data_IF_397961328328
#
_entry.id   IF_397961328328
#
_cell.length_a   1.000
_cell.length_b   1.000
_cell.length_c   1.000
_cell.angle_alpha   90.00
_cell.angle_beta   90.00
_cell.angle_gamma   90.00
#
_symmetry.space_group_name_H-M   'P 1'
#
loop_
_entity.id
_entity.type
_entity.pdbx_description
1 polymer ?
#
# COMPACT_ATOMS: atom_id res chain seq x y z
N UNK A 1 -11.66 25.90 -11.50
CA UNK A 1 -11.13 24.74 -11.73
C UNK A 1 -9.89 23.89 -11.02
N UNK A 2 -9.99 22.93 -10.51
CA UNK A 2 -8.95 22.16 -9.68
C UNK A 2 -8.38 21.12 -11.12
N UNK A 3 -6.90 21.02 -10.69
CA UNK A 3 -6.11 19.82 -11.55
C UNK A 3 -6.07 19.15 -10.52
N UNK A 4 -6.45 17.36 -10.87
CA UNK A 4 -6.11 16.46 -10.19
C UNK A 4 -4.97 15.54 -11.18
N UNK A 5 -3.61 15.12 -10.73
CA UNK A 5 -2.27 14.41 -11.30
C UNK A 5 -2.60 13.41 -10.58
N UNK A 6 -2.41 12.31 -11.60
CA UNK A 6 -3.05 10.85 -11.31
C UNK A 6 -4.50 10.28 -10.96
N UNK A 7 -5.05 9.54 -11.92
CA UNK A 7 -5.97 8.41 -11.74
C UNK A 7 -5.88 6.85 -10.86
N UNK A 8 -4.96 7.21 -9.53
CA UNK A 8 -4.93 6.25 -8.82
C UNK A 8 -5.99 6.87 -7.54
N UNK A 9 -6.02 5.60 -6.44
CA UNK A 9 -6.94 5.83 -5.12
C UNK A 9 -6.71 7.76 -4.82
N UNK A 10 -5.84 7.96 -4.50
CA UNK A 10 -5.46 8.88 -3.91
C UNK A 10 -5.94 10.22 -4.59
N UNK A 11 -6.11 10.44 -6.15
CA UNK A 11 -6.00 11.11 -6.79
C UNK A 11 -8.00 11.17 -7.14
N UNK A 12 -7.98 10.19 -7.14
CA UNK A 12 -10.24 9.85 -7.34
C UNK A 12 -10.49 10.36 -5.99
N UNK A 13 -9.99 10.08 -4.83
CA UNK A 13 -11.05 10.55 -3.67
C UNK A 13 -10.73 11.63 -3.94
N UNK A 14 -9.09 12.38 -3.79
CA UNK A 14 -9.14 14.22 -3.94
C UNK A 14 -10.39 14.66 -4.90
N UNK A 15 -10.27 13.97 -5.84
CA UNK A 15 -11.19 14.95 -6.83
C UNK A 15 -12.98 14.26 -6.78
N UNK A 16 -13.51 13.37 -5.81
CA UNK A 16 -14.43 13.45 -5.43
C UNK A 16 -14.78 14.02 -3.74
N UNK A 17 -14.10 14.05 -3.26
CA UNK A 17 -14.12 15.13 -1.90
C UNK A 17 -14.25 16.39 -2.59
N UNK A 18 -13.57 16.96 -3.03
CA UNK A 18 -13.38 18.51 -4.02
C UNK A 18 -15.06 18.69 -4.68
N UNK A 19 -15.23 17.88 -5.17
CA UNK A 19 -17.04 17.73 -5.86
C UNK A 19 -17.59 18.18 -5.08
N UNK A 20 -17.86 17.02 -3.85
CA UNK A 20 -18.52 17.08 -2.64
C UNK A 20 -18.18 18.51 -1.88
N UNK A 21 -17.70 19.09 -1.98
CA UNK A 21 -17.30 20.97 -1.60
C UNK A 21 -17.74 21.78 -2.81
N UNK A 22 -18.17 21.36 -3.77
CA UNK A 22 -18.79 22.33 -4.43
C UNK A 22 -17.56 22.73 -5.82
N UNK A 23 -16.39 21.81 -5.39
CA UNK A 23 -15.63 22.31 -6.63
C UNK A 23 -15.37 21.74 -8.26
N UNK A 24 -15.04 22.50 -9.16
CA UNK A 24 -15.17 21.75 -10.02
C UNK A 24 -13.68 21.28 -10.45
N UNK A 25 -13.12 20.41 -10.78
CA UNK A 25 -12.44 19.16 -10.95
C UNK A 25 -11.96 18.75 -12.10
N UNK A 26 -10.93 18.45 -12.66
CA UNK A 26 -10.45 17.30 -13.56
C UNK A 26 -9.31 16.48 -13.27
N UNK A 27 -9.35 15.35 -13.50
CA UNK A 27 -8.11 14.32 -13.33
C UNK A 27 -7.42 14.32 -14.39
N UNK A 28 -6.18 13.83 -14.61
CA UNK A 28 -5.56 13.51 -15.61
C UNK A 28 -4.41 12.35 -15.10
N UNK A 29 -4.39 11.35 -15.91
CA UNK A 29 -4.06 10.46 -15.84
C UNK A 29 -3.17 9.44 -16.87
N UNK A 30 -1.80 9.58 -16.64
CA UNK A 30 -1.16 8.94 -17.39
C UNK A 30 -1.11 7.84 -18.61
N UNK A 31 -1.38 6.58 -17.75
CA UNK A 31 -2.11 5.72 -18.19
C UNK A 31 -3.59 5.53 -18.90
N UNK A 32 -3.82 4.89 -19.67
CA UNK A 32 -5.16 4.27 -20.10
C UNK A 32 -5.56 3.92 -19.05
N UNK A 33 -5.59 3.32 -17.98
CA UNK A 33 -5.87 2.43 -16.82
C UNK A 33 -6.26 3.14 -15.76
N UNK A 34 -7.23 3.28 -14.91
CA UNK A 34 -7.42 3.94 -13.48
C UNK A 34 -7.21 3.08 -12.33
N UNK A 35 -7.08 3.59 -11.13
CA UNK A 35 -6.40 2.72 -10.19
C UNK A 35 -5.16 2.63 -9.77
N UNK A 36 -4.20 3.23 -10.36
CA UNK A 36 -2.83 3.16 -10.30
C UNK A 36 -2.19 1.85 -9.44
N UNK A 37 -1.71 1.68 -8.33
CA UNK A 37 -1.06 0.62 -7.70
C UNK A 37 -2.25 -0.49 -7.19
N UNK A 38 -3.44 -0.17 -7.49
CA UNK A 38 -4.84 -0.87 -6.89
C UNK A 38 -5.42 -1.94 -8.18
N UNK A 39 -4.58 -1.35 -9.65
CA UNK A 39 -5.17 -1.51 -10.82
C UNK A 39 -5.14 -3.19 -10.50
N UNK A 40 -5.92 -3.98 -11.60
CA UNK A 40 -6.15 -5.17 -12.11
C UNK A 40 -5.91 -5.84 -13.05
N UNK A 41 -5.78 -6.83 -13.02
CA UNK A 41 -6.04 -7.86 -14.35
C UNK A 41 -7.21 -8.97 -14.36
N UNK A 42 -8.11 -9.02 -15.69
CA UNK A 42 -9.14 -9.92 -15.82
C UNK A 42 -8.73 -10.87 -15.68
N UNK A 43 -9.70 -12.02 -15.35
CA UNK A 43 -9.43 -13.53 -14.98
C UNK A 43 -11.11 -14.01 -15.59
N UNK A 44 -11.59 -15.34 -15.02
CA UNK A 44 -12.20 -16.03 -15.38
C UNK A 44 -13.63 -15.67 -15.26
N UNK A 45 -13.13 -15.34 -13.70
CA UNK A 45 -14.30 -14.42 -12.77
C UNK A 45 -14.25 -13.26 -12.47
N UNK A 46 -14.09 -13.18 -11.30
CA UNK A 46 -13.88 -11.73 -10.75
C UNK A 46 -12.15 -10.92 -11.01
N UNK A 47 -11.95 -9.58 -11.39
CA UNK A 47 -10.91 -9.43 -11.32
C UNK A 47 -9.88 -9.23 -10.11
N UNK A 48 -8.99 -9.58 -10.44
CA UNK A 48 -7.30 -9.77 -9.42
C UNK A 48 -6.62 -8.62 -9.59
N UNK A 49 -6.25 -8.14 -8.01
CA UNK A 49 -5.38 -6.59 -8.39
C UNK A 49 -3.66 -7.38 -8.82
N UNK A 50 -3.23 -6.32 -9.43
CA UNK A 50 -1.93 -6.64 -10.05
C UNK A 50 -0.86 -6.48 -8.17
N UNK A 51 -1.28 -5.72 -7.67
CA UNK A 51 -0.46 -5.88 -6.16
C UNK A 51 -1.43 -6.65 -5.25
N UNK A 52 -1.26 -7.56 -4.36
CA UNK A 52 -1.91 -8.06 -3.16
C UNK A 52 -2.45 -6.96 -2.38
N UNK A 53 -3.55 -6.96 -2.11
CA UNK A 53 -4.43 -5.79 -1.29
C UNK A 53 -5.91 -7.05 -0.10
N UNK A 54 -5.90 -6.12 1.07
CA UNK A 54 -6.68 -6.92 1.83
C UNK A 54 -6.85 -5.63 2.47
N UNK A 55 -8.10 -5.24 3.69
CA UNK A 55 -8.35 -4.23 4.12
C UNK A 55 -8.36 -5.01 5.97
N UNK A 56 -7.97 -4.08 7.07
CA UNK A 56 -8.20 -4.23 8.07
C UNK A 56 -9.58 -3.30 8.46
N UNK A 57 -10.04 -4.20 9.74
CA UNK A 57 -11.55 -3.20 10.24
C UNK A 57 -11.01 -1.74 11.23
N UNK A 58 -9.36 -1.82 11.76
CA UNK A 58 -8.93 -0.71 12.05
C UNK A 58 -8.75 0.86 10.65
N UNK A 59 -8.95 -0.04 9.20
CA UNK A 59 -9.18 1.21 8.11
C UNK A 59 -10.75 1.61 8.11
N UNK A 60 -11.04 2.93 8.92
CA UNK A 60 -12.26 3.20 9.17
C UNK A 60 -12.59 4.01 7.74
N UNK A 61 -11.78 4.71 7.08
CA UNK A 61 -11.77 5.80 6.15
C UNK A 61 -12.41 5.33 5.22
N UNK A 62 -11.54 3.95 4.27
CA UNK A 62 -12.05 3.16 3.24
C UNK A 62 -13.01 2.44 3.71
N UNK A 63 -13.42 1.75 4.74
CA UNK A 63 -14.97 1.41 5.16
C UNK A 63 -16.02 2.05 5.08
N UNK A 64 -15.63 3.46 5.42
CA UNK A 64 -17.04 3.91 5.45
C UNK A 64 -17.19 4.72 4.04
N UNK A 65 -15.87 5.14 3.05
CA UNK A 65 -16.21 5.29 1.68
C UNK A 65 -16.89 4.25 1.25
N UNK A 66 -16.75 3.29 1.15
CA UNK A 66 -17.30 1.57 0.48
C UNK A 66 -18.55 2.00 0.98
N UNK A 67 -19.08 1.92 1.98
CA UNK A 67 -20.47 2.26 2.16
C UNK A 67 -21.07 3.56 1.80
N UNK A 68 -20.46 4.84 1.61
CA UNK A 68 -21.05 5.99 1.22
C UNK A 68 -21.52 5.86 -0.45
N UNK A 69 -20.51 5.02 -0.89
CA UNK A 69 -20.40 4.56 -2.23
C UNK A 69 -21.66 3.57 -3.22
N UNK A 70 -22.24 2.81 -2.03
CA UNK A 70 -22.72 1.95 -2.02
C UNK A 70 -22.86 0.69 -2.16
N UNK A 71 -21.46 0.20 -1.80
CA UNK A 71 -20.85 -0.73 -1.47
C UNK A 71 -20.71 -1.29 -0.64
N UNK A 72 -21.18 -1.64 0.16
CA UNK A 72 -21.09 -1.63 1.58
C UNK A 72 -21.80 -3.47 1.80
N UNK A 73 -22.63 -3.32 0.94
CA UNK A 73 -22.71 -4.63 0.94
C UNK A 73 -22.52 -6.04 0.00
N UNK A 74 -21.21 -5.29 -0.46
CA UNK A 74 -19.97 -6.61 -1.32
C UNK A 74 -18.87 -6.45 -0.31
N UNK A 75 -18.14 -5.87 1.01
CA UNK A 75 -17.54 -6.02 1.42
C UNK A 75 -17.89 -6.77 2.20
N UNK A 76 -17.04 -8.16 2.07
CA UNK A 76 -17.02 -9.21 2.88
C UNK A 76 -15.96 -9.24 4.08
N UNK A 77 -15.91 -9.50 5.49
CA UNK A 77 -14.95 -10.11 6.35
C UNK A 77 -14.53 -11.36 6.37
N UNK A 78 -13.93 -11.64 5.95
CA UNK A 78 -13.20 -13.01 5.48
C UNK A 78 -12.10 -13.88 6.93
N UNK A 79 -11.95 -15.02 7.27
CA UNK A 79 -10.98 -15.87 7.68
C UNK A 79 -9.44 -15.97 6.83
N UNK A 80 -8.57 -15.43 6.84
CA UNK A 80 -7.26 -15.55 6.49
C UNK A 80 -6.60 -16.75 7.27
N UNK A 81 -5.84 -17.61 6.47
CA UNK A 81 -4.77 -19.17 7.25
C UNK A 81 -2.89 -18.33 6.97
N UNK A 82 -2.32 -18.06 7.99
CA UNK A 82 -0.83 -17.80 7.66
C UNK A 82 -0.34 -19.20 8.31
N UNK A 83 0.55 -19.23 7.28
CA UNK A 83 2.08 -20.09 7.81
C UNK A 83 3.62 -19.75 7.76
N UNK A 84 4.24 -20.37 8.31
CA UNK A 84 5.70 -20.39 8.10
C UNK A 84 5.98 -21.26 7.38
N UNK A 85 7.00 -21.11 6.50
CA UNK A 85 7.79 -22.30 5.65
C UNK A 85 8.98 -22.53 6.06
N UNK A 86 9.07 -23.67 6.61
CA UNK A 86 10.76 -23.39 7.50
C UNK A 86 10.91 -25.42 7.39
N UNK A 87 11.96 -26.03 6.63
CA UNK A 87 12.49 -26.62 6.38
C UNK A 87 11.90 -27.79 5.86
N UNK A 88 11.09 -27.44 4.71
CA UNK A 88 10.18 -27.87 4.01
C UNK A 88 9.01 -28.16 4.92
N UNK A 89 8.79 -27.85 5.29
CA UNK A 89 7.36 -28.33 5.95
C UNK A 89 6.60 -26.88 6.48
N UNK A 90 5.15 -26.11 5.77
CA UNK A 90 4.52 -25.63 6.33
C UNK A 90 3.76 -25.53 8.05
N UNK A 91 4.04 -24.36 8.37
CA UNK A 91 3.50 -24.60 10.04
C UNK A 91 2.30 -23.02 10.20
N UNK A 92 1.37 -23.30 10.55
CA UNK A 92 -0.10 -22.79 10.69
C UNK A 92 0.50 -22.18 11.82
N UNK A 93 -0.07 -20.72 11.61
CA UNK A 93 0.55 -19.58 12.65
C UNK A 93 -1.04 -18.87 12.92
N UNK A 94 -2.13 -19.53 12.90
CA UNK A 94 -3.57 -19.06 13.36
C UNK A 94 -3.99 -19.39 14.41
N UNK A 95 -3.49 -20.01 15.35
CA UNK A 95 -4.43 -20.78 16.51
C UNK A 95 -3.31 -20.59 17.62
N UNK A 96 -3.64 -20.38 19.46
CA UNK A 96 -2.98 -20.10 19.90
C UNK A 96 -1.93 -22.02 20.26
N UNK A 97 -2.36 -22.88 19.90
CA UNK A 97 -1.77 -24.45 19.92
C UNK A 97 -1.36 -24.77 18.43
N UNK A 98 -1.44 -24.05 17.15
CA UNK A 98 -0.39 -23.60 16.36
C UNK A 98 0.65 -23.01 16.60
N UNK A 99 0.85 -21.76 17.14
CA UNK A 99 1.93 -21.37 17.46
C UNK A 99 2.74 -21.71 18.56
N UNK A 100 2.05 -22.45 19.92
CA UNK A 100 2.40 -23.40 20.52
C UNK A 100 3.01 -24.34 19.96
N UNK A 101 2.74 -25.06 18.96
CA UNK A 101 3.62 -26.43 18.27
C UNK A 101 4.36 -26.21 17.35
N UNK A 102 4.70 -24.86 16.57
CA UNK A 102 5.93 -24.27 16.23
C UNK A 102 7.32 -24.61 16.82
N UNK A 103 8.18 -25.44 15.68
CA UNK A 103 8.79 -26.01 16.60
C UNK A 103 10.30 -25.18 16.51
N UNK A 104 10.61 -24.14 16.09
CA UNK A 104 11.88 -22.89 15.56
C UNK A 104 11.80 -22.66 16.70
N UNK A 105 10.59 -22.24 17.94
CA UNK A 105 10.76 -21.00 19.12
C UNK A 105 10.51 -21.79 20.61
N UNK A 106 11.65 -21.29 21.00
CA UNK A 106 11.04 -22.09 22.55
C UNK A 106 9.84 -21.33 23.34
N UNK A 107 9.46 -22.23 23.98
CA UNK A 107 8.04 -21.73 25.42
C UNK A 107 8.71 -20.34 25.56
N UNK A 108 10.10 -19.43 26.27
CA UNK A 108 10.19 -18.37 26.21
C UNK A 108 10.06 -17.53 25.16
N UNK A 109 10.91 -17.68 24.46
CA UNK A 109 10.38 -17.04 22.60
C UNK A 109 9.25 -16.77 22.54
N UNK A 110 8.24 -17.99 22.46
CA UNK A 110 6.49 -18.04 22.06
C UNK A 110 5.73 -16.61 23.30
N UNK A 111 6.46 -16.81 24.58
CA UNK A 111 5.85 -15.83 25.66
C UNK A 111 6.51 -14.42 25.08
N UNK A 112 7.65 -14.15 24.65
CA UNK A 112 8.07 -12.56 24.74
C UNK A 112 7.17 -11.97 23.67
N UNK A 113 7.40 -13.31 22.17
CA UNK A 113 6.40 -12.56 21.16
C UNK A 113 4.79 -12.32 21.67
N UNK A 114 4.28 -13.06 22.23
CA UNK A 114 2.91 -13.05 22.69
C UNK A 114 3.00 -11.86 23.17
N UNK A 115 3.84 -11.59 24.46
CA UNK A 115 3.56 -9.84 24.88
C UNK A 115 4.03 -8.46 24.02
N UNK A 116 4.78 -8.77 23.14
CA UNK A 116 5.06 -7.51 22.51
C UNK A 116 3.67 -7.81 21.21
N UNK A 117 2.95 -8.32 20.89
CA UNK A 117 2.01 -8.67 19.73
C UNK A 117 0.53 -8.40 20.67
N UNK A 118 0.86 -8.32 21.77
CA UNK A 118 -0.32 -7.39 22.92
C UNK A 118 0.10 -6.34 23.27
N UNK A 119 0.91 -5.56 22.24
CA UNK A 119 1.18 -4.80 23.10
C UNK A 119 1.40 -4.30 24.57
N UNK A 120 2.59 -5.60 25.66
CA UNK A 120 2.43 -5.51 26.73
C UNK A 120 4.19 -5.60 26.77
N UNK A 121 4.65 -4.29 27.41
CA UNK A 121 6.02 -4.58 27.98
C UNK A 121 6.58 -5.43 28.86
N UNK A 122 7.01 -6.73 29.27
CA UNK A 122 7.70 -7.08 30.50
C UNK A 122 9.18 -6.93 30.39
N UNK A 123 9.78 -5.99 30.37
CA UNK A 123 11.11 -6.20 30.20
C UNK A 123 11.36 -5.58 31.81
N UNK A 124 10.50 -4.90 31.79
CA UNK A 124 10.18 -3.88 33.47
C UNK A 124 10.51 -5.21 34.72
N UNK A 125 9.97 -4.57 35.99
CA UNK A 125 9.77 -5.18 36.91
C UNK A 125 7.76 -5.68 37.20
N UNK A 126 7.45 -4.78 36.23
CA UNK A 126 5.91 -4.81 36.40
C UNK A 126 5.56 -4.79 34.80
N UNK A 127 4.62 -5.61 34.32
CA UNK A 127 4.36 -5.33 32.76
C UNK A 127 3.60 -4.21 32.61
N UNK A 128 3.91 -3.14 31.69
CA UNK A 128 3.13 -2.25 31.33
C UNK A 128 2.68 -2.03 29.76
N UNK A 129 1.51 -1.53 29.79
CA UNK A 129 0.87 -1.69 28.43
C UNK A 129 0.35 -0.48 27.73
N UNK A 130 0.96 0.59 27.86
CA UNK A 130 0.92 1.57 27.04
C UNK A 130 2.08 2.32 26.45
N UNK A 131 3.09 1.38 26.40
CA UNK A 131 4.21 1.47 26.40
C UNK A 131 4.43 1.60 24.67
N UNK A 132 3.97 0.80 24.01
CA UNK A 132 4.22 0.93 22.00
C UNK A 132 2.44 2.11 22.06
N UNK A 133 2.05 3.17 22.90
CA UNK A 133 0.87 3.36 22.11
C UNK A 133 1.57 4.43 21.12
N UNK A 134 2.18 5.59 21.26
CA UNK A 134 2.92 6.41 20.33
C UNK A 134 3.99 5.77 19.03
N UNK A 135 3.80 5.41 18.38
CA UNK A 135 4.65 4.66 17.26
C UNK A 135 5.73 6.01 17.26
N UNK A 136 5.23 7.43 17.17
CA UNK A 136 6.31 7.99 16.70
C UNK A 136 7.60 8.04 17.95
N UNK A 137 7.13 7.44 19.21
CA UNK A 137 8.44 7.48 19.89
C UNK A 137 9.46 6.61 19.62
N UNK A 138 8.91 5.48 18.46
CA UNK A 138 10.32 4.56 18.29
C UNK A 138 10.49 5.09 16.74
N UNK A 139 10.63 5.88 16.14
CA UNK A 139 10.28 6.19 14.80
C UNK A 139 12.50 6.22 14.61
N UNK A 140 12.96 6.65 15.59
CA UNK A 140 14.53 7.26 15.19
C UNK A 140 14.61 5.43 15.81
N UNK A 141 14.27 4.37 16.47
CA UNK A 141 14.73 3.22 17.14
C UNK A 141 15.33 1.95 16.25
N UNK A 142 16.50 1.52 15.76
CA UNK A 142 16.18 0.29 14.73
C UNK A 142 15.62 -0.65 14.91
N UNK A 143 15.08 -1.13 13.69
CA UNK A 143 14.13 -2.59 14.53
C UNK A 143 14.73 -3.74 15.00
N UNK A 144 16.36 -3.98 14.43
CA UNK A 144 16.69 -4.98 14.70
C UNK A 144 17.20 -4.43 16.35
N UNK A 145 17.32 -3.48 17.25
CA UNK A 145 18.01 -3.28 18.70
C UNK A 145 16.63 -3.30 19.06
N UNK A 146 15.40 -2.88 18.65
CA UNK A 146 14.44 -2.71 19.10
C UNK A 146 13.74 -4.30 19.26
N UNK A 147 13.77 -5.46 18.46
CA UNK A 147 13.25 -6.62 18.71
C UNK A 147 14.33 -7.43 19.67
N UNK A 148 15.26 -7.36 19.82
CA UNK A 148 16.63 -7.79 20.40
C UNK A 148 16.20 -7.73 21.99
N UNK A 149 15.92 -6.09 22.13
CA UNK A 149 15.00 -5.80 23.64
C UNK A 149 14.10 -5.79 24.02
N UNK A 150 13.22 -6.12 23.19
CA UNK A 150 11.49 -6.57 23.44
C UNK A 150 11.24 -7.77 23.38
N UNK A 151 12.07 -8.77 22.33
CA UNK A 151 11.88 -10.12 22.07
C UNK A 151 13.02 -10.69 23.05
N UNK A 152 13.29 -11.77 21.99
CA UNK A 152 14.96 -12.44 22.18
C UNK A 152 15.59 -12.55 20.83
N UNK A 153 16.93 -13.39 21.35
CA UNK A 153 17.47 -13.10 19.77
C UNK A 153 17.09 -14.18 18.78
N UNK A 154 16.49 -15.48 19.55
CA UNK A 154 16.08 -16.29 18.73
C UNK A 154 14.62 -16.24 18.00
N UNK A 155 13.71 -15.31 18.59
CA UNK A 155 12.91 -14.50 18.01
C UNK A 155 13.07 -13.74 16.83
N UNK A 156 14.06 -13.20 16.67
CA UNK A 156 14.66 -12.23 15.89
C UNK A 156 15.24 -12.53 14.56
N UNK A 157 16.40 -13.94 14.91
CA UNK A 157 16.76 -14.88 13.81
C UNK A 157 16.26 -15.26 13.60
N UNK A 158 15.28 -16.08 14.21
CA UNK A 158 13.90 -17.49 13.43
C UNK A 158 12.84 -16.88 13.05
N UNK A 159 12.16 -15.71 13.28
CA UNK A 159 11.06 -15.36 13.09
C UNK A 159 11.10 -13.79 12.31
N UNK A 160 11.70 -12.77 13.19
CA UNK A 160 11.68 -11.48 12.24
C UNK A 160 12.75 -11.10 11.19
N UNK A 161 13.94 -12.16 11.18
CA UNK A 161 14.97 -11.75 10.38
C UNK A 161 14.82 -12.36 9.09
N UNK A 162 14.16 -13.20 8.83
CA UNK A 162 13.52 -14.19 7.42
C UNK A 162 12.47 -12.90 6.45
N UNK A 163 11.16 -12.77 7.69
CA UNK A 163 10.56 -11.04 7.13
C UNK A 163 10.99 -10.06 6.88
N UNK A 164 12.06 -9.65 7.13
CA UNK A 164 12.45 -8.65 7.17
C UNK A 164 13.59 -8.28 6.19
N UNK A 165 13.80 -9.48 5.90
CA UNK A 165 14.72 -10.01 4.46
C UNK A 165 14.25 -10.23 3.02
N UNK A 166 12.66 -10.65 3.20
CA UNK A 166 12.15 -10.74 2.37
C UNK A 166 11.58 -9.56 1.77
N UNK A 167 11.31 -8.69 2.93
CA UNK A 167 10.72 -7.44 2.79
C UNK A 167 11.73 -5.96 2.71
N UNK A 168 12.29 -6.32 2.93
CA UNK A 168 13.44 -4.78 2.77
C UNK A 168 14.67 -5.09 2.37
N UNK A 169 15.42 -6.95 2.44
CA UNK A 169 16.68 -7.28 2.09
C UNK A 169 17.91 -6.38 2.47
N UNK A 170 18.65 -5.72 1.83
CA UNK A 170 19.69 -5.38 2.08
C UNK A 170 19.45 -3.99 2.80
N UNK A 171 18.37 -2.74 2.28
CA UNK A 171 18.06 -2.04 3.86
C UNK A 171 17.24 -2.41 4.98
N UNK A 172 17.56 -3.60 5.38
CA UNK A 172 16.69 -4.17 6.48
C UNK A 172 17.22 -3.66 8.05
N UNK A 173 18.84 -2.94 7.85
CA UNK A 173 18.90 -2.31 9.22
C UNK A 173 19.20 -0.91 9.20
N UNK A 174 18.04 -0.57 8.28
CA UNK A 174 17.83 1.20 8.11
C UNK A 174 16.15 1.47 9.01
N UNK A 175 15.48 0.37 8.98
CA UNK A 175 14.09 0.75 9.38
C UNK A 175 14.03 0.52 10.41
N UNK A 176 12.87 1.48 11.01
CA UNK A 176 12.17 1.75 12.08
C UNK A 176 11.34 1.10 13.05
N UNK A 177 11.99 1.04 14.37
CA UNK A 177 10.67 0.10 14.77
C UNK A 177 9.32 0.39 14.73
N UNK A 178 9.22 1.63 14.85
CA UNK A 178 7.84 2.50 14.48
C UNK A 178 6.74 1.27 13.14
N UNK A 179 7.98 1.04 12.03
CA UNK A 179 7.13 0.36 11.23
C UNK A 179 6.72 -0.91 11.75
N UNK A 180 7.39 -1.34 12.47
CA UNK A 180 6.76 -3.05 12.83
C UNK A 180 5.81 -2.97 14.17
N UNK A 181 5.88 -1.93 15.08
CA UNK A 181 4.73 -1.44 16.10
C UNK A 181 3.56 -1.19 15.14
N UNK A 182 3.52 -0.65 14.05
CA UNK A 182 2.25 -0.13 12.80
C UNK A 182 2.36 -1.81 12.30
N UNK A 183 2.86 -2.49 11.46
CA UNK A 183 1.99 -3.75 11.51
C UNK A 183 1.64 -4.33 12.75
N UNK A 184 2.26 -4.19 13.91
CA UNK A 184 1.48 -5.00 14.86
C UNK A 184 0.34 -4.62 15.26
N UNK A 185 -0.21 -3.35 14.95
CA UNK A 185 -1.46 -2.84 15.33
C UNK A 185 -2.16 -2.64 14.13
N UNK A 186 -1.87 -2.69 13.00
CA UNK A 186 -2.56 -2.83 11.99
C UNK A 186 -3.15 -4.64 11.52
N UNK A 187 -2.85 -5.29 12.37
CA UNK A 187 -3.34 -6.77 12.38
C UNK A 187 -5.01 -6.57 12.87
N UNK A 188 -5.23 -7.49 11.86
CA UNK A 188 -6.74 -7.52 12.31
C UNK A 188 -7.40 -7.99 13.26
N UNK A 189 -9.23 -7.72 13.60
CA UNK A 189 -9.47 -8.74 14.65
C UNK A 189 -9.10 -10.07 13.90
N UNK A 190 -9.07 -10.62 15.52
CA UNK A 190 -8.50 -12.07 15.10
C UNK A 190 -9.04 -13.25 16.35
N UNK A 191 -9.95 -13.68 15.77
CA UNK A 191 -10.40 -15.14 16.37
C UNK A 191 -9.88 -16.29 16.72
N UNK A 192 -9.65 -16.73 17.98
CA UNK A 192 -8.67 -17.33 18.68
C UNK A 192 -9.06 -19.07 17.74
N UNK A 193 -10.17 -19.33 17.44
CA UNK A 193 -10.42 -20.80 16.79
C UNK A 193 -9.98 -20.29 15.47
N UNK A 194 -9.92 -19.48 14.80
CA UNK A 194 -10.26 -19.45 13.56
C UNK A 194 -9.08 -18.14 12.34
N UNK A 195 -8.35 -17.43 13.33
CA UNK A 195 -7.46 -17.05 13.06
C UNK A 195 -7.97 -15.28 12.33
N UNK A 196 -7.12 -14.73 12.44
CA UNK A 196 -6.84 -13.50 11.69
C UNK A 196 -8.22 -13.16 10.83
N UNK A 197 -9.11 -11.77 10.64
CA UNK A 197 -10.12 -11.32 9.62
C UNK A 197 -9.85 -10.11 9.15
N UNK A 198 -9.68 -10.12 7.42
CA UNK A 198 -9.46 -9.51 7.06
C UNK A 198 -10.49 -9.07 5.75
N UNK A 199 -10.72 -7.31 5.41
CA UNK A 199 -11.76 -7.20 4.32
C UNK A 199 -11.50 -7.40 2.96
N UNK A 200 -12.43 -7.67 2.33
CA UNK A 200 -12.01 -7.99 0.40
C UNK A 200 -13.42 -7.75 0.07
N UNK A 201 -13.56 -6.84 -1.10
CA UNK A 201 -14.59 -6.80 -2.03
C UNK A 201 -14.64 -7.87 -2.78
N UNK A 202 -16.44 -8.27 -3.00
CA UNK A 202 -16.88 -8.72 -3.90
C UNK A 202 -16.51 -8.14 -5.33
N UNK A 203 -15.92 -9.00 -6.68
CA UNK A 203 -15.07 -8.16 -7.38
C UNK A 203 -13.62 -7.67 -7.34
N UNK A 204 -13.18 -7.69 -5.96
CA UNK A 204 -11.67 -7.15 -5.74
C UNK A 204 -11.89 -5.39 -5.25
N UNK A 205 -11.08 -5.05 -5.68
CA UNK A 205 -10.83 -3.59 -5.28
C UNK A 205 -11.59 -2.68 -6.92
N UNK A 206 -11.83 -3.29 -8.04
CA UNK A 206 -11.95 -2.87 -9.46
C UNK A 206 -13.28 -2.29 -9.04
N UNK A 207 -14.64 -2.75 -8.75
CA UNK A 207 -15.81 -1.80 -7.91
C UNK A 207 -15.47 -0.94 -7.21
N UNK A 208 -14.70 -0.91 -6.23
CA UNK A 208 -14.33 0.89 -5.61
C UNK A 208 -13.30 1.76 -6.89
N UNK A 209 -12.84 1.28 -7.51
CA UNK A 209 -12.23 2.71 -8.72
C UNK A 209 -13.52 2.68 -9.64
N UNK A 210 -14.13 1.86 -9.50
CA UNK A 210 -15.60 2.10 -10.59
C UNK A 210 -16.60 3.27 -9.98
N UNK A 211 -16.88 2.90 -8.70
CA UNK A 211 -17.54 3.69 -8.52
C UNK A 211 -16.98 4.79 -8.06
N UNK A 212 -15.72 4.87 -7.61
CA UNK A 212 -15.27 6.35 -7.45
C UNK A 212 -15.16 7.20 -9.06
N UNK A 213 -14.68 6.21 -9.87
CA UNK A 213 -14.85 6.94 -11.13
C UNK A 213 -16.32 7.25 -11.74
N UNK A 214 -17.45 6.78 -11.04
CA UNK A 214 -18.73 7.08 -11.11
C UNK A 214 -19.29 8.17 -10.79
N UNK A 215 -18.89 7.80 -9.40
CA UNK A 215 -19.31 9.46 -8.63
C UNK A 215 -18.50 10.24 -9.36
N UNK A 216 -17.17 10.50 -9.34
CA UNK A 216 -16.40 11.52 -9.81
C UNK A 216 -17.08 12.46 -11.42
N UNK A 217 -17.58 11.36 -12.06
CA UNK A 217 -18.41 11.24 -13.85
C UNK A 217 -17.16 11.47 -14.60
N UNK A 218 -16.95 10.72 -15.50
CA UNK A 218 -16.33 9.83 -16.46
C UNK A 218 -15.39 11.09 -17.86
N UNK A 219 -16.44 12.41 -17.64
CA UNK A 219 -16.26 13.56 -18.44
C UNK A 219 -15.07 14.49 -17.45
N UNK A 220 -14.98 14.37 -15.85
CA UNK A 220 -14.36 15.16 -15.64
C UNK A 220 -12.64 14.04 -15.02
N UNK A 221 -12.60 13.20 -15.76
CA UNK A 221 -11.36 12.20 -16.10
C UNK A 221 -10.83 12.06 -17.28
N UNK A 222 -9.23 12.57 -17.20
CA UNK A 222 -8.98 12.15 -19.26
C UNK A 222 -7.50 11.15 -19.12
N UNK A 223 -7.63 9.89 -19.20
CA UNK A 223 -7.14 9.06 -19.33
C UNK A 223 -5.75 9.22 -20.43
N UNK A 224 -4.44 8.80 -20.74
CA UNK A 224 -3.65 9.04 -21.64
C UNK A 224 -3.24 10.57 -21.95
N UNK A 225 -3.15 11.27 -20.70
CA UNK A 225 -3.27 12.52 -20.69
C UNK A 225 -2.30 12.45 -19.19
N UNK A 226 -0.87 12.49 -19.99
CA UNK A 226 0.49 12.68 -19.29
C UNK A 226 0.52 14.55 -17.97
N UNK A 227 0.35 15.01 -17.50
CA UNK A 227 0.69 15.67 -17.45
C UNK A 227 2.54 16.50 -16.98
N UNK A 228 2.81 17.17 -17.80
CA UNK A 228 3.89 17.53 -17.83
C UNK A 228 4.61 18.63 -17.31
N UNK A 229 4.22 19.67 -16.95
CA UNK A 229 4.60 21.07 -16.32
C UNK A 229 3.18 21.90 -15.51
N UNK A 230 3.95 22.20 -14.66
CA UNK A 230 2.82 23.17 -13.75
C UNK A 230 3.38 24.35 -13.35
N UNK A 231 3.01 25.25 -14.13
CA UNK A 231 3.28 26.78 -14.03
C UNK A 231 2.88 27.74 -12.69
N UNK A 232 3.73 28.08 -12.21
CA UNK A 232 4.12 28.12 -10.28
C UNK A 232 4.62 29.53 -10.68
N UNK A 233 4.40 30.27 -11.61
CA UNK A 233 4.62 31.50 -11.91
C UNK A 233 4.38 32.82 -11.04
N UNK A 234 5.12 33.55 -10.58
CA UNK A 234 4.64 34.33 -9.12
C UNK A 234 4.29 33.63 -8.03
N UNK A 235 4.62 32.89 -7.92
CA UNK A 235 4.41 32.14 -6.28
C UNK A 235 2.87 31.76 -6.12
N UNK A 236 2.44 31.03 -7.03
CA UNK A 236 1.17 30.93 -7.19
C UNK A 236 0.72 29.96 -8.96
N UNK A 237 -0.12 28.60 -8.22
CA UNK A 237 -0.44 28.08 -9.74
C UNK A 237 -1.35 28.47 -10.45
N UNK A 238 -1.11 28.55 -11.70
CA UNK A 238 -1.81 29.01 -12.76
C UNK A 238 -2.47 28.33 -13.91
N UNK A 239 -1.69 27.02 -14.37
CA UNK A 239 -1.79 26.26 -15.31
C UNK A 239 -1.20 25.30 -15.28
N UNK A 240 -1.87 23.90 -15.97
CA UNK A 240 -0.71 23.04 -16.17
C UNK A 240 -0.92 22.18 -17.23
N UNK A 241 -0.14 22.06 -18.07
CA UNK A 241 0.38 21.44 -19.63
C UNK A 241 0.24 19.97 -19.34
N UNK A 242 -0.68 19.10 -20.30
CA UNK A 242 -1.27 18.26 -20.19
C UNK A 242 -0.74 17.58 -22.10
N UNK A 243 0.11 16.76 -21.94
CA UNK A 243 0.41 15.69 -23.03
C UNK A 243 -0.68 14.60 -23.54
N UNK A 244 -1.16 14.41 -24.26
CA UNK A 244 -1.98 13.29 -25.23
C UNK A 244 -1.87 12.99 -26.20
N UNK A 245 -2.31 11.67 -26.72
CA UNK A 245 -1.73 11.31 -28.36
C UNK A 245 -2.42 12.19 -28.99
N UNK A 246 -2.91 12.98 -28.92
CA UNK A 246 -3.57 14.29 -30.33
C UNK A 246 -2.86 15.61 -30.05
N UNK A 247 -2.15 15.71 -28.79
CA UNK A 247 -1.19 16.78 -28.95
C UNK A 247 -1.12 17.24 -27.48
N UNK A 248 -0.48 18.72 -27.30
CA UNK A 248 0.00 19.45 -26.06
C UNK A 248 -0.87 20.29 -26.10
N UNK A 249 -1.48 20.28 -24.83
CA UNK A 249 -2.42 21.47 -24.72
C UNK A 249 -2.62 22.55 -22.57
N UNK A 250 -2.06 23.65 -23.27
CA UNK A 250 -2.38 24.09 -21.31
C UNK A 250 -3.15 24.77 -20.89
N UNK A 251 -3.70 24.35 -19.68
CA UNK A 251 -5.15 24.53 -18.67
C UNK A 251 -4.76 25.89 -18.15
N UNK A 252 -5.72 26.62 -17.54
CA UNK A 252 -6.01 27.51 -16.42
C UNK A 252 -6.55 26.66 -15.44
N UNK A 253 -5.47 26.80 -14.08
CA UNK A 253 -6.24 25.81 -12.59
C UNK A 253 -6.20 26.93 -11.90
N UNK A 254 -6.97 27.09 -10.66
CA UNK A 254 -7.03 27.48 -9.42
C UNK A 254 -6.00 27.06 -8.98
N UNK A 255 -6.03 25.69 -8.54
CA UNK A 255 -4.95 24.59 -7.68
C UNK A 255 -4.84 23.61 -8.70
N UNK A 256 -3.53 23.03 -8.28
CA UNK A 256 -3.37 21.74 -8.36
C UNK A 256 -2.79 20.25 -7.14
N UNK A 257 -3.74 19.29 -6.98
CA UNK A 257 -3.47 17.97 -6.40
C UNK A 257 -2.40 17.46 -7.33
N UNK A 258 -1.10 16.97 -6.41
CA UNK A 258 -0.11 16.17 -7.64
C UNK A 258 -0.03 14.47 -6.65
N UNK A 259 -1.04 13.81 -7.45
CA UNK A 259 -1.58 12.66 -6.35
C UNK A 259 -0.95 11.22 -7.25
N UNK A 260 0.16 11.63 -7.26
CA UNK A 260 1.59 10.68 -8.53
C UNK A 260 2.30 10.43 -7.32
N UNK A 261 2.96 9.62 -7.68
CA UNK A 261 4.87 9.26 -7.56
C UNK A 261 5.97 9.97 -7.33
N UNK A 262 6.20 10.22 -5.96
CA UNK A 262 7.20 11.83 -5.82
C UNK A 262 8.25 11.63 -6.63
N UNK A 263 8.81 11.31 -7.96
CA UNK A 263 9.08 12.01 -8.71
C UNK A 263 8.86 12.25 -9.83
N UNK A 264 7.32 12.11 -9.70
CA UNK A 264 6.11 13.29 -10.50
C UNK A 264 6.25 14.50 -10.09
N UNK A 265 6.37 14.34 -8.37
CA UNK A 265 6.01 15.62 -7.87
C UNK A 265 7.35 16.63 -7.88
N UNK A 266 8.44 15.69 -7.71
CA UNK A 266 10.03 16.42 -8.32
C UNK A 266 9.94 17.20 -9.70
N UNK A 267 9.35 16.20 -10.62
CA UNK A 267 9.24 16.96 -12.08
C UNK A 267 8.63 18.01 -12.21
N UNK A 268 7.52 18.15 -11.64
CA UNK A 268 6.30 19.16 -11.79
C UNK A 268 6.81 20.50 -10.74
N UNK A 269 7.35 19.74 -9.99
CA UNK A 269 7.48 21.20 -8.49
C UNK A 269 8.72 21.48 -8.47
N UNK A 270 9.81 20.64 -8.58
CA UNK A 270 11.00 20.94 -8.14
C UNK A 270 10.87 20.80 -6.91
N UNK A 271 10.34 20.13 -6.07
CA UNK A 271 10.36 19.91 -4.29
C UNK A 271 10.90 18.81 -4.47
N UNK A 272 11.94 18.44 -3.63
CA UNK A 272 12.57 17.81 -3.24
C UNK A 272 11.85 16.29 -2.45
N UNK A 273 11.98 15.00 -2.89
CA UNK A 273 11.05 13.82 -2.12
C UNK A 273 12.42 13.06 -1.21
N UNK A 274 13.19 13.19 -0.02
CA UNK A 274 13.92 12.44 0.63
C UNK A 274 13.30 11.34 0.57
N UNK A 275 12.20 10.82 0.89
CA UNK A 275 12.05 9.65 1.12
C UNK A 275 12.21 8.49 0.22
N UNK A 276 13.09 7.32 0.49
CA UNK A 276 13.47 6.42 -0.19
C UNK A 276 11.97 5.19 -0.32
N UNK A 277 12.10 4.74 -1.98
CA UNK A 277 11.22 3.34 -2.03
C UNK A 277 11.82 2.66 -2.66
N UNK A 278 11.43 1.30 -2.33
CA UNK A 278 11.68 0.23 -3.05
C UNK A 278 10.44 0.03 -4.06
N UNK A 279 11.21 -0.44 -5.21
CA UNK A 279 10.57 -1.31 -6.47
C UNK A 279 10.22 -3.01 -5.97
N UNK A 280 8.91 -3.13 -6.53
CA UNK A 280 8.33 -4.50 -6.82
C UNK A 280 8.03 -4.94 -8.02
N UNK A 281 8.78 -6.40 -8.13
CA UNK A 281 8.00 -7.76 -9.12
C UNK A 281 7.28 -8.22 -8.86
N UNK A 282 6.15 -8.39 -9.21
CA UNK A 282 5.03 -9.07 -8.49
C UNK A 282 4.30 -9.71 -9.78
N UNK A 283 4.38 -11.46 -9.76
CA UNK A 283 3.47 -12.22 -10.93
C UNK A 283 2.53 -12.85 -10.05
N UNK A 284 1.26 -12.51 -10.75
CA UNK A 284 -0.05 -13.39 -10.47
C UNK A 284 -0.16 -14.12 -11.76
N UNK A 285 -0.21 -15.63 -10.52
CA UNK A 285 -0.47 -16.64 -11.80
C UNK A 285 -1.91 -17.65 -11.11
N UNK A 286 -2.02 -17.83 -12.32
CA UNK A 286 -3.42 -19.24 -12.48
C UNK A 286 -3.00 -20.46 -12.52
N UNK A 287 -3.55 -21.65 -11.57
CA UNK A 287 -3.02 -22.79 -11.75
C UNK A 287 -4.30 -23.66 -11.87
N UNK A 288 -4.41 -24.79 -11.77
CA UNK A 288 -5.19 -25.97 -11.87
C UNK A 288 -5.64 -26.57 -10.55
N UNK A 289 -4.41 -26.55 -9.89
CA UNK A 289 -4.35 -27.19 -8.35
C UNK A 289 -3.93 -26.46 -7.36
N UNK A 290 -3.63 -26.40 -6.29
CA UNK A 290 -3.61 -26.08 -5.00
C UNK A 290 -2.70 -26.31 -4.52
N UNK A 291 -1.35 -25.53 -4.33
CA UNK A 291 -0.21 -26.17 -3.55
C UNK A 291 -0.44 -26.06 -2.26
N UNK A 292 -1.24 -25.61 -1.37
CA UNK A 292 -1.18 -25.57 0.17
C UNK A 292 -2.81 -25.27 0.59
N UNK A 293 -3.27 -25.09 1.97
CA UNK A 293 -4.36 -25.13 2.30
C UNK A 293 -4.10 -23.16 2.89
N UNK A 294 -3.40 -22.74 2.79
CA UNK A 294 -2.77 -21.02 3.30
C UNK A 294 -2.87 -20.06 2.42
N UNK A 295 -3.61 -19.17 2.94
CA UNK A 295 -3.01 -17.72 2.07
C UNK A 295 -2.15 -17.21 2.10
N UNK A 296 -1.67 -16.82 2.96
CA UNK A 296 -0.44 -16.17 3.20
C UNK A 296 1.00 -17.16 3.69
N UNK A 297 1.86 -17.31 2.87
CA UNK A 297 2.90 -17.92 3.17
C UNK A 297 4.14 -17.51 3.76
N UNK A 298 4.46 -17.34 4.62
CA UNK A 298 5.85 -16.87 4.84
C UNK A 298 6.94 -17.67 5.02
N UNK A 299 8.04 -17.48 3.86
CA UNK A 299 9.40 -18.25 3.48
C UNK A 299 10.52 -17.81 4.79
N UNK A 300 11.11 -18.81 5.60
CA UNK A 300 12.04 -19.10 6.10
C UNK A 300 13.22 -19.84 5.41
N UNK A 301 12.47 -20.66 4.59
CA UNK A 301 13.34 -21.27 3.26
C UNK A 301 13.92 -20.43 2.06
N UNK A 302 15.01 -20.43 1.98
CA UNK A 302 15.57 -19.80 0.78
C UNK A 302 14.64 -20.07 -0.35
N UNK A 303 13.91 -19.01 -1.13
CA UNK A 303 13.15 -18.79 -2.69
C UNK A 303 13.66 -17.63 -3.34
N UNK A 304 13.65 -17.57 -4.36
CA UNK A 304 13.55 -16.31 -5.43
C UNK A 304 13.11 -15.16 -4.83
N UNK A 305 12.03 -15.60 -4.41
CA UNK A 305 10.59 -14.53 -4.06
C UNK A 305 10.51 -14.38 -2.47
N UNK A 306 9.76 -13.12 -2.10
CA UNK A 306 10.11 -12.55 -0.45
C UNK A 306 8.20 -13.01 -0.37
N UNK A 307 7.74 -12.77 -1.35
CA UNK A 307 6.05 -13.30 -0.59
C UNK A 307 5.64 -14.49 -1.59
N UNK A 308 4.90 -15.58 -1.00
CA UNK A 308 4.08 -16.76 -1.76
C UNK A 308 2.79 -16.69 -1.11
N UNK A 309 1.79 -16.33 -1.74
CA UNK A 309 0.48 -15.75 -1.18
C UNK A 309 -0.41 -16.90 -2.31
N UNK A 310 -1.37 -17.52 -1.87
CA UNK A 310 -2.46 -18.43 -2.68
C UNK A 310 -3.57 -17.23 -2.50
N UNK A 311 -4.07 -16.87 -3.01
CA UNK A 311 -5.10 -16.17 -3.00
C UNK A 311 -6.49 -17.01 -2.39
N UNK A 312 -6.18 -17.69 -3.83
CA UNK A 312 -7.53 -18.47 -3.63
C UNK A 312 -7.78 -18.84 -2.28
N UNK A 313 -7.32 -19.41 -1.24
CA UNK A 313 -7.15 -19.57 0.08
C UNK A 313 -7.55 -18.59 1.11
N UNK A 314 -7.91 -17.49 0.83
CA UNK A 314 -8.64 -16.31 1.57
C UNK A 314 -10.01 -16.21 0.29
N UNK A 315 -9.91 -15.95 -0.92
CA UNK A 315 -11.10 -15.68 -1.92
C UNK A 315 -11.59 -17.01 -2.65
N UNK A 316 -12.16 -17.92 -2.66
CA UNK A 316 -12.74 -19.05 -3.12
C UNK A 316 -12.56 -19.45 -4.44
N UNK A 317 -11.87 -20.25 -5.11
CA UNK A 317 -11.22 -20.21 -6.53
C UNK A 317 -12.71 -20.62 -7.42
N UNK A 318 -14.01 -20.34 -7.01
CA UNK A 318 -15.14 -20.08 -7.74
C UNK A 318 -15.76 -18.81 -8.21
N UNK A 319 -14.81 -17.77 -7.23
CA UNK A 319 -15.31 -16.51 -8.27
C UNK A 319 -14.43 -15.75 -8.68
N UNK A 320 -12.91 -17.16 -9.19
CA UNK A 320 -12.25 -16.87 -10.45
C UNK A 320 -12.28 -17.95 -11.46
N UNK A 321 -13.52 -18.37 -12.03
CA UNK A 321 -13.69 -19.66 -12.53
C UNK A 321 -13.39 -20.90 -12.55
N UNK A 322 -13.17 -21.20 -10.89
CA UNK A 322 -12.52 -22.64 -10.31
C UNK A 322 -11.16 -22.43 -10.58
N UNK A 323 -10.32 -21.76 -11.06
CA UNK A 323 -8.70 -21.42 -11.23
C UNK A 323 -8.25 -20.99 -9.88
N UNK A 324 -7.05 -21.82 -9.27
CA UNK A 324 -6.35 -20.94 -8.24
C UNK A 324 -5.35 -20.19 -8.45
N UNK A 325 -5.30 -19.18 -7.85
CA UNK A 325 -4.79 -17.58 -7.84
C UNK A 325 -3.63 -17.63 -6.48
N UNK A 326 -2.78 -17.66 -7.53
CA UNK A 326 -1.23 -16.85 -6.69
C UNK A 326 -0.72 -15.79 -6.90
N UNK A 327 0.16 -15.09 -5.56
CA UNK A 327 1.23 -14.17 -5.88
C UNK A 327 2.49 -14.46 -5.36
N UNK A 328 3.28 -14.45 -6.42
CA UNK A 328 5.16 -14.28 -6.16
C UNK A 328 5.14 -12.74 -6.52
N UNK A 329 6.14 -12.49 -5.21
CA UNK A 329 6.73 -10.75 -5.16
C UNK A 329 8.07 -10.81 -4.71
N UNK A 330 8.47 -10.12 -4.82
CA UNK A 330 10.22 -9.87 -4.84
C UNK A 330 10.27 -8.24 -4.63
N UNK A 331 10.61 -7.21 -3.44
CA UNK A 331 11.07 -5.70 -3.23
C UNK A 331 12.34 -5.81 -3.63
N UNK A 332 12.49 -4.90 -4.58
CA UNK A 332 13.82 -4.52 -5.24
C UNK A 332 13.99 -2.68 -4.92
N UNK A 333 15.88 -2.90 -3.95
CA UNK A 333 16.17 -1.67 -3.91
C UNK A 333 16.54 -1.05 -4.59
N UNK A 334 17.73 -1.72 -5.72
CA UNK A 334 18.01 -0.76 -6.81
C UNK A 334 17.55 -1.35 -8.24
N UNK A 335 17.75 -0.45 -9.08
CA UNK A 335 17.37 -1.24 -10.58
C UNK A 335 18.33 -1.71 -11.21
N UNK A 336 19.96 -2.11 -10.39
CA UNK A 336 20.92 -2.53 -11.11
C UNK A 336 20.85 -3.96 -10.49
N UNK A 337 19.73 -4.41 -9.50
CA UNK A 337 19.19 -5.88 -9.33
C UNK A 337 19.10 -6.67 -10.39
N UNK A 338 19.50 -7.87 -10.25
CA UNK A 338 19.37 -9.34 -11.53
C UNK A 338 17.86 -8.96 -11.92
N UNK A 339 17.07 -9.38 -10.91
CA UNK A 339 15.34 -9.50 -10.78
C UNK A 339 15.12 -8.67 -11.18
N UNK A 340 14.91 -7.01 -11.10
CA UNK A 340 14.50 -5.88 -11.65
C UNK A 340 14.81 -5.37 -13.39
N UNK A 341 16.05 -6.37 -14.38
CA UNK A 341 16.52 -6.14 -15.23
C UNK A 341 15.95 -7.67 -16.29
N UNK A 342 15.34 -8.76 -15.42
CA UNK A 342 14.86 -9.85 -16.24
C UNK A 342 13.74 -9.60 -16.75
N UNK A 343 13.50 -9.82 -18.00
CA UNK A 343 12.29 -10.04 -18.69
C UNK A 343 11.36 -10.32 -17.92
N UNK A 344 9.81 -10.78 -18.39
CA UNK A 344 9.04 -11.22 -17.44
C UNK A 344 9.00 -13.00 -17.97
N UNK A 345 9.60 -13.63 -19.32
CA UNK A 345 9.45 -14.31 -18.97
C UNK A 345 10.77 -15.13 -18.35
N UNK A 346 11.78 -14.21 -18.27
CA UNK A 346 12.92 -14.44 -17.56
C UNK A 346 12.56 -14.93 -15.99
N UNK A 347 11.70 -14.19 -15.56
CA UNK A 347 11.03 -13.70 -14.31
C UNK A 347 10.58 -14.79 -14.07
N UNK A 348 9.62 -14.96 -14.41
CA UNK A 348 8.25 -16.76 -14.66
C UNK A 348 9.42 -17.78 -14.57
N UNK A 349 10.55 -17.84 -15.16
CA UNK A 349 11.31 -19.46 -14.95
C UNK A 349 11.70 -19.14 -14.00
N UNK A 350 12.49 -18.39 -13.16
CA UNK A 350 12.87 -17.82 -11.85
C UNK A 350 11.70 -18.58 -10.53
N UNK A 351 10.62 -18.05 -10.95
CA UNK A 351 9.61 -18.08 -9.93
C UNK A 351 9.56 -19.59 -9.95
N UNK A 352 8.86 -20.43 -11.21
CA UNK A 352 8.92 -21.85 -11.61
C UNK A 352 10.00 -22.77 -11.37
N UNK A 353 10.74 -22.23 -11.06
CA UNK A 353 12.11 -23.22 -10.39
C UNK A 353 12.15 -23.42 -9.07
N UNK A 354 11.76 -21.40 -8.36
CA UNK A 354 11.71 -21.48 -6.80
C UNK A 354 10.56 -22.51 -6.11
N UNK A 355 8.92 -21.78 -6.84
CA UNK A 355 8.18 -22.82 -6.30
C UNK A 355 8.13 -24.52 -6.35
N UNK A 356 8.94 -25.38 -7.74
CA UNK A 356 9.47 -26.43 -7.55
C UNK A 356 10.00 -26.73 -7.16
N UNK A 357 11.08 -26.41 -5.95
CA UNK A 357 11.85 -26.68 -5.12
C UNK A 357 11.78 -26.65 -3.94
N UNK A 358 10.39 -25.71 -3.24
CA UNK A 358 9.80 -25.50 -2.09
C UNK A 358 8.35 -26.43 -1.80
N UNK A 359 7.77 -27.16 -3.38
CA UNK A 359 6.52 -27.48 -3.67
C UNK A 359 7.48 -29.05 -4.80
N UNK A 360 7.24 -30.19 -3.80
CA UNK A 360 7.37 -31.28 -4.90
C UNK A 360 6.71 -31.75 -6.06
N UNK A 361 5.36 -31.22 -5.56
CA UNK A 361 4.25 -31.38 -6.03
C UNK A 361 3.75 -30.46 -7.35
N UNK A 362 4.17 -29.68 -7.16
CA UNK A 362 4.18 -28.68 -8.48
C UNK A 362 4.60 -29.38 -9.78
N UNK A 363 3.61 -28.79 -10.35
CA UNK A 363 4.10 -29.43 -12.37
C UNK A 363 4.02 -28.14 -12.76
N UNK A 364 4.89 -27.75 -13.84
CA UNK A 364 4.91 -26.66 -14.38
C UNK A 364 3.02 -26.89 -15.41
N UNK A 365 3.29 -27.44 -15.96
CA UNK A 365 1.76 -28.02 -16.75
C UNK A 365 0.47 -27.69 -16.01
N UNK A 366 1.10 -27.45 -14.79
CA UNK A 366 -0.72 -26.99 -13.89
C UNK A 366 -0.63 -25.32 -14.16
N UNK A 367 0.42 -24.61 -14.92
CA UNK A 367 0.27 -23.34 -14.85
C UNK A 367 -0.65 -22.81 -16.27
N UNK A 368 -1.59 -22.12 -16.15
CA UNK A 368 -2.66 -21.75 -16.64
C UNK A 368 -1.89 -20.99 -17.52
N UNK A 369 -1.36 -19.16 -16.75
CA UNK A 369 -1.31 -18.12 -17.28
C UNK A 369 -0.81 -17.55 -16.14
N UNK A 370 0.49 -16.34 -16.77
CA UNK A 370 0.67 -15.45 -15.62
C UNK A 370 1.22 -14.30 -16.34
N UNK A 371 0.86 -13.20 -15.29
CA UNK A 371 0.85 -11.98 -15.42
C UNK A 371 2.04 -11.02 -14.71
N UNK A 372 2.57 -10.64 -15.26
CA UNK A 372 4.07 -10.07 -14.34
C UNK A 372 3.36 -8.06 -13.78
N UNK A 373 3.40 -7.77 -12.82
CA UNK A 373 3.50 -6.10 -12.72
C UNK A 373 5.15 -5.91 -12.14
N UNK A 374 5.38 -4.44 -12.62
CA UNK A 374 6.60 -4.34 -12.07
C UNK A 374 6.38 -2.25 -12.05
N UNK A 375 6.77 -2.37 -10.81
CA UNK A 375 6.78 -0.78 -10.29
C UNK A 375 7.85 -0.33 -9.41
N UNK A 376 8.44 0.61 -9.48
CA UNK A 376 9.61 1.36 -9.77
C UNK A 376 9.93 1.81 -7.61
N UNK A 377 8.81 2.01 -7.46
CA UNK A 377 8.01 2.68 -6.22
C UNK A 377 7.11 2.20 -5.56
N UNK A 378 6.48 0.88 -5.51
CA UNK A 378 5.41 0.65 -4.39
C UNK A 378 5.63 0.38 -3.18
N UNK A 379 6.38 0.88 -2.64
CA UNK A 379 6.78 0.68 -1.09
C UNK A 379 7.66 2.27 -0.56
N UNK A 380 7.29 3.25 0.32
CA UNK A 380 8.61 3.62 0.95
C UNK A 380 9.32 2.81 2.04
N UNK A 381 10.70 3.18 2.03
CA UNK A 381 11.22 2.43 3.30
C UNK A 381 11.46 2.92 4.58
N UNK A 382 10.60 2.76 5.15
CA UNK A 382 10.46 3.64 6.55
C UNK A 382 11.57 3.47 7.76
N UNK A 383 12.63 3.92 7.10
CA UNK A 383 13.56 4.47 7.99
C UNK A 383 13.83 5.16 8.98
N UNK A 384 14.86 5.42 9.60
CA UNK A 384 14.87 6.36 11.18
C UNK A 384 15.07 7.92 10.85
N UNK A 385 14.11 8.70 11.66
CA UNK A 385 13.46 10.09 11.27
C UNK A 385 12.97 10.07 9.64
N UNK A 386 11.57 9.29 9.81
CA UNK A 386 10.90 8.90 8.69
C UNK A 386 9.78 10.38 8.52
N UNK A 387 9.41 10.53 9.51
CA UNK A 387 8.96 11.92 9.62
C UNK A 387 8.91 13.12 9.23
N UNK A 388 10.72 13.67 9.31
CA UNK A 388 10.74 14.57 9.08
C UNK A 388 11.01 14.94 7.85
N UNK A 389 11.10 13.40 7.08
CA UNK A 389 10.90 13.40 5.23
C UNK A 389 9.94 13.90 5.10
N UNK A 390 8.62 13.71 5.50
CA UNK A 390 6.91 13.43 5.04
C UNK A 390 6.74 14.99 4.26
N UNK A 391 6.26 14.56 2.95
CA UNK A 391 5.76 15.88 2.17
C UNK A 391 4.28 15.93 2.79
N UNK A 392 4.55 17.42 2.96
CA UNK A 392 3.54 18.10 3.66
C UNK A 392 2.10 18.05 2.27
N UNK A 393 1.06 18.00 3.00
CA UNK A 393 -0.27 17.86 1.84
C UNK A 393 -0.42 19.25 1.34
N UNK A 394 0.29 19.88 1.72
CA UNK A 394 0.02 21.77 1.00
C UNK A 394 1.52 22.23 1.15
N UNK A 395 1.64 22.89 0.33
CA UNK A 395 3.10 23.02 -0.47
C UNK A 395 3.12 24.61 -1.06
N UNK A 396 2.13 25.28 -0.42
CA UNK A 396 2.37 26.96 -0.85
C UNK A 396 3.47 27.86 -0.53
N UNK A 397 4.31 27.23 0.87
CA UNK A 397 5.14 27.96 1.54
C UNK A 397 6.31 27.17 0.76
N UNK A 398 6.86 26.14 0.08
CA UNK A 398 7.83 25.46 -0.47
C UNK A 398 7.66 25.57 -1.70
N UNK A 399 6.82 25.60 -2.77
CA UNK A 399 6.65 25.52 -3.96
C UNK A 399 5.89 26.79 -4.69
N UNK A 400 4.49 27.27 -4.45
CA UNK A 400 3.36 27.54 -4.63
C UNK A 400 2.28 28.11 -4.43
N UNK A 401 1.55 29.10 -3.99
CA UNK A 401 -0.06 28.83 -3.50
C UNK A 401 -0.36 28.11 -4.08
N UNK A 402 -1.63 27.26 -3.99
CA UNK A 402 -2.55 26.13 -4.75
C UNK A 402 -1.80 24.89 -5.55
N UNK A 403 -0.55 24.79 -5.12
CA UNK A 403 0.19 23.20 -5.20
C UNK A 403 -0.29 22.30 -3.61
N UNK A 404 -0.95 21.33 -3.58
CA UNK A 404 -1.45 20.64 -2.92
C UNK A 404 -0.36 18.94 -3.22
N UNK A 405 -0.35 17.94 -2.27
CA UNK A 405 -0.06 16.58 -2.64
C UNK A 405 -0.66 15.78 -1.81
N UNK A 406 -1.16 14.91 -2.43
CA UNK A 406 -1.52 13.36 -1.85
C UNK A 406 -1.01 12.30 -2.14
N UNK A 407 0.28 11.86 -2.57
CA UNK A 407 0.46 10.99 -2.88
C UNK A 407 1.50 9.81 -1.71
N UNK A 408 1.97 9.20 -1.89
CA UNK A 408 2.56 7.89 -1.07
C UNK A 408 3.55 8.39 0.22
N UNK A 409 4.70 9.46 0.06
CA UNK A 409 5.00 10.20 0.50
C UNK A 409 4.74 11.20 1.51
N UNK A 410 3.32 11.08 1.79
CA UNK A 410 2.63 12.20 2.61
C UNK A 410 2.23 10.59 4.12
N UNK A 411 1.97 12.01 4.99
CA UNK A 411 1.70 11.36 6.47
C UNK A 411 0.82 10.15 6.86
N UNK A 412 -0.61 10.05 5.87
CA UNK A 412 -1.27 9.03 6.13
C UNK A 412 -0.98 7.92 6.09
N UNK A 413 0.40 7.60 5.08
CA UNK A 413 1.03 6.44 4.69
C UNK A 413 2.12 6.21 5.29
N UNK A 414 2.34 6.78 6.96
CA UNK A 414 3.14 6.02 8.03
C UNK A 414 2.39 5.86 9.00
N UNK A 415 2.70 4.66 9.64
CA UNK A 415 4.01 3.73 9.39
C UNK A 415 4.04 2.90 8.28
N UNK A 416 2.49 2.55 7.64
CA UNK A 416 2.71 1.40 6.69
C UNK A 416 1.65 2.18 5.29
N UNK A 417 1.59 1.77 4.63
CA UNK A 417 1.13 1.77 3.23
C UNK A 417 -0.12 1.42 2.83
N UNK A 418 -1.46 1.92 2.89
CA UNK A 418 -2.99 1.34 2.73
C UNK A 418 -3.41 1.96 1.40
N UNK A 419 -4.59 1.31 0.94
CA UNK A 419 -5.20 2.07 0.16
C UNK A 419 -6.24 3.06 1.32
N UNK A 420 -6.72 2.48 2.42
CA UNK A 420 -6.81 3.79 3.28
C UNK A 420 -5.95 5.17 2.97
N UNK A 421 -4.93 5.21 3.57
CA UNK A 421 -4.11 6.02 3.49
C UNK A 421 -4.27 6.90 2.38
N UNK A 422 -4.35 6.60 1.15
CA UNK A 422 -4.11 7.32 -0.01
C UNK A 422 -5.73 7.39 -0.20
N UNK A 423 -6.50 6.92 0.25
CA UNK A 423 -7.64 7.93 0.29
C UNK A 423 -7.38 9.18 1.37
N UNK A 424 -7.65 8.98 2.62
CA UNK A 424 -7.17 9.95 3.51
C UNK A 424 -5.93 10.99 3.12
N UNK A 425 -4.94 10.73 2.47
CA UNK A 425 -3.79 11.80 1.69
C UNK A 425 -4.95 12.28 0.50
N UNK A 426 -5.74 12.00 -0.35
CA UNK A 426 -6.67 12.47 -1.09
C UNK A 426 -7.80 13.51 -0.90
N UNK A 427 -8.15 13.26 0.61
CA UNK A 427 -9.16 14.05 1.44
C UNK A 427 -8.58 14.99 2.34
N UNK A 428 -7.08 14.92 2.61
CA UNK A 428 -6.55 15.88 3.48
C UNK A 428 -5.87 16.82 2.31
N UNK A 429 -5.11 16.63 1.32
CA UNK A 429 -5.06 17.70 0.20
C UNK A 429 -6.41 18.61 -0.46
N UNK A 430 -7.44 18.05 -0.66
CA UNK A 430 -8.53 18.43 -1.02
C UNK A 430 -9.41 19.23 0.15
N UNK A 431 -9.37 18.88 1.62
CA UNK A 431 -10.13 19.69 2.33
C UNK A 431 -9.26 20.94 2.92
N UNK A 432 -7.50 20.88 2.74
CA UNK A 432 -6.87 22.33 2.33
C UNK A 432 -7.20 23.50 1.33
N UNK A 433 -7.48 22.69 0.37
CA UNK A 433 -7.74 23.63 -0.96
C UNK A 433 -9.31 24.22 -0.27
N UNK A 434 -10.03 23.61 0.31
CA UNK A 434 -11.39 24.61 0.48
C UNK A 434 -11.26 25.31 2.08
N UNK A 435 -10.26 25.31 2.47
CA UNK A 435 -10.08 25.91 3.85
C UNK A 435 -9.33 26.90 3.63
N UNK A 436 -8.59 26.94 2.69
CA UNK A 436 -7.70 28.09 1.86
C UNK A 436 -8.59 28.98 1.11
N UNK A 437 -9.59 28.66 0.12
CA UNK A 437 -10.63 29.28 -0.21
C UNK A 437 -11.31 30.04 0.44
N UNK A 438 -11.88 29.46 2.00
CA UNK A 438 -12.68 30.47 2.90
C UNK A 438 -12.33 31.50 3.49
N UNK A 439 -10.78 31.28 3.79
CA UNK A 439 -9.49 32.50 4.62
C UNK A 439 -9.73 33.42 3.29
N UNK A 440 -9.42 33.25 1.88
CA UNK A 440 -9.31 34.07 1.34
C UNK A 440 -10.48 35.10 1.06
N UNK A 441 -11.93 34.15 0.61
CA UNK A 441 -13.30 35.38 0.55
C UNK A 441 -13.43 36.01 1.81
N UNK A 442 -12.95 35.85 2.89
CA UNK A 442 -12.94 36.68 4.41
C UNK A 442 -12.22 37.53 4.30
N UNK A 443 -10.90 37.90 3.28
CA UNK A 443 -9.90 38.91 3.84
C UNK A 443 -10.86 40.09 2.68
N UNK A 444 -11.30 39.46 1.26
CA UNK A 444 -11.35 39.94 0.85
C UNK A 444 -12.73 41.05 1.16
N UNK A 445 -13.49 40.86 1.77
CA UNK A 445 -14.39 41.12 2.52
C UNK A 445 -14.23 42.75 3.08
N UNK A 446 -13.34 42.98 3.62
CA UNK A 446 -12.69 43.76 4.83
C UNK A 446 -12.20 45.31 4.20
N UNK A 447 -11.82 45.26 2.96
CA UNK A 447 -11.81 46.68 2.53
C UNK A 447 -12.60 46.63 1.71
N UNK A 448 -14.10 47.39 2.20
CA UNK A 448 -14.63 48.00 1.62
C UNK A 448 -15.73 48.51 2.27
N UNK A 449 -15.75 49.96 3.54
CA UNK A 449 -16.73 50.93 4.00
C UNK A 449 -15.60 51.45 5.30
N UNK A 450 -15.12 52.51 4.53
CA UNK A 450 -14.41 53.68 5.32
C UNK A 450 -14.94 54.60 4.62
N UNK A 451 -16.07 55.62 4.28
CA UNK A 451 -16.00 57.12 3.72
C UNK A 451 -16.29 58.16 4.88
#
# INVERSE_FOLDING_TARGET
MIGVVGGGIAGLAAAYRLQQRGREVQVFEASEDLGGLAGVYETAGDPIEKFYHHLSKSEETIVDLIEELGLGDRLEWLYMSNAFYVDGVVHPMDKPWEIAAYPHLSLYDKYRLTMLTLEIDVRGWLPSFDTYESLQDFEDVPIKEFLLDHTTRSVYENFWEPLLDAKFGSRKEDVSAAWLLGRVKFRGERDLLRGEILGYLQGGFAPLIGALVDAVGRENITTGARVSDLDTSEERVRSLTVETADGTTTRDVDAAVVAAMPNVLEDLTGYPCEIDFQGTVCSVWSMDESLTDTYWLNLADEAPFGVFIEHTNFVPPKRYGDEHLYYTASYVQDPSEELWRMDDSEVEELWMDGIADLFPQFESESVNWVETARNPRTAPVYERGYLDMVVPYDLSDAVAEGVYYAGMASRAQYPERSLNGAIEAGFAAADRITDDAVTASTTDGHEAVTE
#
